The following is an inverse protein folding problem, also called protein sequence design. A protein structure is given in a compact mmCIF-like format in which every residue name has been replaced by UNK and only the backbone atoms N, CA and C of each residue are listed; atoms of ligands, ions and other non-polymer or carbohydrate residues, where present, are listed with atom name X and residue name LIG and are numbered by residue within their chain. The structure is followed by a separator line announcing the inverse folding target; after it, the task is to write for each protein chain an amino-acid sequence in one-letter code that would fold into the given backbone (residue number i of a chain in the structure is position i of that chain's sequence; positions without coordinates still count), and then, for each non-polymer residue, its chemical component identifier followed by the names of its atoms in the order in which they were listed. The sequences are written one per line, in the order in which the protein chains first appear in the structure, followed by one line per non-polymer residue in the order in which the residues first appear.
data_IF_707410427820
#
_entry.id   IF_707410427820
#
_cell.length_a   1.000
_cell.length_b   1.000
_cell.length_c   1.000
_cell.angle_alpha   90.00
_cell.angle_beta   90.00
_cell.angle_gamma   90.00
#
_symmetry.space_group_name_H-M   'P 1'
#
loop_
_entity.id
_entity.type
_entity.pdbx_description
1 polymer ?
#
# COMPACT_ATOMS: atom_id res chain seq x y z
N UNK A 1 -15.87 -47.63 -1.73
CA UNK A 1 -15.72 -46.58 -0.10
C UNK A 1 -15.35 -45.31 -0.41
N UNK A 2 -15.76 -44.81 -0.73
CA UNK A 2 -15.54 -43.08 -1.07
C UNK A 2 -15.64 -42.32 0.01
N UNK A 3 -13.98 -41.28 0.15
CA UNK A 3 -14.28 -40.46 1.30
C UNK A 3 -14.70 -39.62 1.49
N UNK A 4 -15.42 -38.93 2.74
CA UNK A 4 -15.95 -37.74 3.13
C UNK A 4 -15.39 -36.77 2.40
N UNK A 5 -16.68 -35.52 1.57
CA UNK A 5 -16.12 -34.45 1.34
C UNK A 5 -15.77 -33.64 2.68
N UNK A 6 -14.05 -33.17 2.67
CA UNK A 6 -13.83 -32.26 3.72
C UNK A 6 -14.17 -31.04 3.77
N UNK A 7 -14.51 -30.65 4.95
CA UNK A 7 -15.63 -29.75 5.36
C UNK A 7 -14.98 -28.39 4.66
N UNK A 8 -15.96 -28.11 3.90
CA UNK A 8 -15.89 -26.86 3.59
C UNK A 8 -15.70 -25.56 4.63
N UNK A 9 -14.71 -24.79 4.37
CA UNK A 9 -14.53 -23.49 5.57
C UNK A 9 -15.76 -22.87 5.14
N UNK A 10 -16.42 -23.02 6.61
CA UNK A 10 -18.15 -21.72 6.85
C UNK A 10 -17.07 -20.08 6.05
N UNK A 11 -17.70 -20.21 4.98
CA UNK A 11 -17.59 -18.96 4.06
C UNK A 11 -18.16 -17.71 4.93
N UNK A 12 -17.66 -17.25 5.93
CA UNK A 12 -18.54 -16.44 7.49
C UNK A 12 -18.88 -15.26 6.56
N UNK A 13 -19.91 -14.71 6.37
CA UNK A 13 -20.77 -13.61 5.84
C UNK A 13 -19.63 -12.38 5.79
N UNK A 14 -19.13 -12.21 4.50
CA UNK A 14 -18.53 -11.33 4.71
C UNK A 14 -18.91 -9.88 5.48
N UNK A 15 -18.13 -9.18 6.46
CA UNK A 15 -17.77 -8.20 6.94
C UNK A 15 -18.13 -7.31 6.35
N UNK A 16 -18.78 -6.10 6.15
CA UNK A 16 -19.01 -5.20 5.05
C UNK A 16 -17.52 -4.70 4.27
N UNK A 17 -16.43 -4.88 5.35
CA UNK A 17 -15.30 -4.44 4.62
C UNK A 17 -13.92 -5.33 4.82
N UNK A 18 -13.26 -5.54 4.13
CA UNK A 18 -12.45 -6.70 4.45
C UNK A 18 -11.20 -6.86 5.66
N UNK A 19 -11.22 -7.47 6.47
CA UNK A 19 -10.28 -7.67 6.99
C UNK A 19 -8.44 -7.78 6.94
N UNK A 20 -7.82 -7.15 8.21
CA UNK A 20 -5.87 -7.15 7.91
C UNK A 20 -6.06 -8.43 7.26
N UNK A 21 -6.56 -9.65 7.45
CA UNK A 21 -6.01 -10.86 7.35
C UNK A 21 -6.67 -11.56 6.26
N UNK A 22 -7.42 -10.85 5.08
CA UNK A 22 -8.20 -10.96 4.08
C UNK A 22 -7.31 -10.01 3.11
N UNK A 23 -6.95 -8.94 3.46
CA UNK A 23 -5.95 -7.87 2.68
C UNK A 23 -4.65 -8.92 2.12
N UNK A 24 -3.83 -9.20 3.66
CA UNK A 24 -2.93 -9.89 3.54
C UNK A 24 -2.71 -10.81 3.08
N UNK A 25 -4.03 -12.11 3.39
CA UNK A 25 -4.08 -13.18 2.50
C UNK A 25 -4.28 -12.88 0.85
N UNK A 26 -4.85 -12.15 0.44
CA UNK A 26 -4.99 -11.51 -0.89
C UNK A 26 -3.38 -10.68 -1.52
N UNK A 27 -2.59 -10.38 -1.12
CA UNK A 27 -1.28 -10.19 -0.95
C UNK A 27 -0.58 -10.75 -1.19
N UNK A 28 -0.36 -11.93 -0.72
CA UNK A 28 0.47 -13.41 -0.81
C UNK A 28 0.22 -13.93 -2.17
N UNK A 29 -1.55 -14.61 -2.23
CA UNK A 29 -1.87 -14.74 -3.38
C UNK A 29 -1.05 -13.66 -4.44
N UNK A 30 -1.07 -12.77 -4.40
CA UNK A 30 -0.15 -11.60 -5.55
C UNK A 30 1.20 -11.78 -5.47
N UNK A 31 1.59 -12.77 -4.64
CA UNK A 31 3.35 -12.82 -5.17
C UNK A 31 3.80 -11.82 -4.23
N UNK A 32 3.13 -11.29 -3.46
CA UNK A 32 3.37 -9.72 -2.65
C UNK A 32 3.41 -10.24 -0.84
N UNK A 33 4.81 -10.11 -0.15
CA UNK A 33 4.59 -9.88 1.67
C UNK A 33 4.63 -8.74 1.27
N UNK A 34 3.02 -8.70 2.51
CA UNK A 34 3.00 -6.91 2.76
C UNK A 34 3.23 -7.42 3.89
N UNK A 35 3.61 -6.30 4.84
CA UNK A 35 3.74 -6.34 6.54
C UNK A 35 3.86 -4.84 6.86
N UNK A 36 3.22 -4.56 7.74
CA UNK A 36 2.88 -3.62 8.86
C UNK A 36 3.75 -3.94 9.71
N UNK A 37 4.19 -2.56 10.45
CA UNK A 37 4.88 -2.20 11.41
C UNK A 37 4.65 -1.12 12.69
N UNK A 38 4.35 -0.96 13.50
CA UNK A 38 4.12 -0.09 14.40
C UNK A 38 4.80 0.45 15.54
N UNK A 39 5.51 1.50 15.89
CA UNK A 39 5.85 2.10 16.95
C UNK A 39 5.25 3.46 16.92
N UNK A 40 5.10 3.35 18.43
CA UNK A 40 3.57 4.11 18.92
C UNK A 40 2.91 4.91 17.97
N UNK A 41 2.03 5.45 17.79
CA UNK A 41 1.22 6.29 16.76
C UNK A 41 1.59 6.24 15.48
N UNK A 42 3.62 5.73 15.35
CA UNK A 42 3.46 5.82 13.60
C UNK A 42 3.53 4.53 13.08
N UNK A 43 2.95 4.25 11.98
CA UNK A 43 2.73 2.62 11.31
C UNK A 43 3.96 3.28 9.76
N UNK A 44 4.46 1.87 9.74
CA UNK A 44 5.10 2.07 8.23
C UNK A 44 4.67 0.50 7.82
N UNK A 45 3.74 0.58 6.23
CA UNK A 45 3.77 -0.71 5.21
C UNK A 45 4.60 -0.98 4.55
N UNK A 46 5.37 -2.27 4.71
CA UNK A 46 6.59 -2.70 3.61
C UNK A 46 5.58 -3.78 2.75
N UNK A 47 6.18 -3.66 1.21
CA UNK A 47 5.41 -4.93 0.11
C UNK A 47 6.80 -5.05 -0.60
N UNK A 48 7.46 -6.89 0.65
CA UNK A 48 8.70 -7.27 -0.69
C UNK A 48 8.09 -8.49 -1.91
N UNK A 49 8.93 -9.18 -2.30
CA UNK A 49 8.76 -10.11 -3.04
C UNK A 49 9.74 -10.81 -3.46
N UNK A 50 9.91 -12.04 -3.02
CA UNK A 50 10.55 -13.28 -2.62
C UNK A 50 10.83 -13.17 -1.25
N UNK A 51 11.26 -14.63 -1.15
CA UNK A 51 11.47 -14.94 0.54
C UNK A 51 13.31 -15.57 0.75
N UNK A 52 13.69 -15.50 1.96
CA UNK A 52 14.86 -14.93 2.49
C UNK A 52 15.34 -13.86 2.62
N UNK A 53 16.95 -14.12 2.30
CA UNK A 53 17.78 -12.60 1.81
C UNK A 53 17.76 -12.17 0.65
N UNK A 54 17.11 -12.57 -0.39
CA UNK A 54 16.84 -11.79 -1.43
C UNK A 54 15.55 -11.51 -1.58
N UNK A 55 14.88 -11.37 -0.75
CA UNK A 55 13.54 -10.02 -0.44
C UNK A 55 13.75 -9.00 -0.67
N UNK A 56 13.31 -8.54 -2.17
CA UNK A 56 13.50 -7.42 -2.90
C UNK A 56 12.05 -6.79 -1.90
N UNK A 57 12.39 -5.28 -1.44
CA UNK A 57 11.21 -4.32 -1.27
C UNK A 57 10.66 -3.22 -2.68
N UNK A 58 9.82 -3.94 -2.74
CA UNK A 58 8.72 -3.12 -3.79
C UNK A 58 8.45 -1.84 -3.86
N UNK A 59 7.79 -1.47 -2.21
CA UNK A 59 6.97 -0.49 -1.98
C UNK A 59 6.84 -0.77 -0.70
N UNK A 60 6.94 0.79 0.05
CA UNK A 60 6.66 1.32 1.72
C UNK A 60 5.46 2.45 1.03
N UNK A 61 4.83 2.39 2.43
CA UNK A 61 3.86 3.42 2.83
C UNK A 61 4.22 3.84 4.24
N UNK A 62 4.16 5.16 5.11
CA UNK A 62 4.25 5.43 6.20
C UNK A 62 3.25 6.22 6.76
N UNK A 63 2.96 6.43 7.78
CA UNK A 63 2.15 7.52 8.01
C UNK A 63 1.65 7.45 10.07
N UNK A 64 0.33 7.83 10.38
CA UNK A 64 0.74 8.42 11.87
C UNK A 64 -0.71 8.45 12.08
N UNK A 65 -1.20 7.66 13.19
CA UNK A 65 -2.79 7.41 13.73
C UNK A 65 -2.06 8.61 14.69
N UNK A 66 -3.17 9.78 14.47
CA UNK A 66 -3.32 10.75 15.69
C UNK A 66 -4.34 11.15 16.66
N UNK A 67 -4.22 10.86 18.26
CA UNK A 67 -5.90 11.01 18.55
C UNK A 67 -5.82 12.27 18.96
N UNK A 68 -7.45 12.60 18.11
CA UNK A 68 -7.93 14.29 18.10
C UNK A 68 -9.26 14.29 19.03
N UNK A 69 -9.19 15.34 19.71
CA UNK A 69 -11.07 15.51 20.05
C UNK A 69 -11.76 15.55 19.29
N UNK A 70 -12.68 14.22 19.01
CA UNK A 70 -13.67 13.87 18.00
C UNK A 70 -13.38 12.68 16.96
N UNK A 71 -12.57 11.99 17.41
CA UNK A 71 -12.03 10.81 16.63
C UNK A 71 -10.77 10.87 16.13
N UNK A 72 -10.25 9.96 16.16
CA UNK A 72 -8.63 9.70 15.79
C UNK A 72 -8.60 9.61 14.30
N UNK A 73 -7.44 10.65 13.81
CA UNK A 73 -6.82 10.46 12.56
C UNK A 73 -5.67 10.00 11.94
N UNK A 74 -5.99 9.10 10.83
CA UNK A 74 -4.92 8.60 9.76
C UNK A 74 -4.24 9.60 8.91
N UNK A 75 -3.13 9.79 9.55
CA UNK A 75 -2.63 10.73 8.50
C UNK A 75 -1.55 9.50 7.51
N UNK A 76 -1.66 9.62 6.29
CA UNK A 76 -0.87 9.08 5.19
C UNK A 76 0.62 10.12 4.88
N UNK A 77 1.39 9.80 5.38
CA UNK A 77 2.57 10.97 4.71
C UNK A 77 3.76 10.50 3.55
N UNK A 78 3.60 9.15 3.31
CA UNK A 78 4.36 8.74 1.90
C UNK A 78 3.84 7.19 1.89
N UNK A 79 3.60 7.15 0.58
CA UNK A 79 3.84 5.83 -0.05
C UNK A 79 5.13 6.07 -1.23
N UNK A 80 5.61 4.94 -1.68
CA UNK A 80 6.83 5.44 -2.49
C UNK A 80 6.79 3.79 -2.98
N UNK A 81 7.31 3.47 -4.19
CA UNK A 81 7.60 2.24 -4.99
C UNK A 81 9.08 2.67 -5.19
N UNK A 82 9.97 0.94 -5.21
CA UNK A 82 11.19 1.22 -5.73
C UNK A 82 11.02 0.93 -7.57
N UNK A 83 12.38 1.08 -7.76
CA UNK A 83 12.55 0.80 -9.28
C UNK A 83 12.89 -0.71 -9.77
N UNK A 84 12.90 -1.31 -8.41
CA UNK A 84 12.36 -2.65 -8.77
C UNK A 84 11.25 -3.80 -9.37
N UNK A 85 9.91 -2.56 -8.41
CA UNK A 85 8.72 -2.95 -9.35
C UNK A 85 8.99 -2.59 -10.87
N UNK A 86 9.77 -2.07 -11.50
CA UNK A 86 9.92 -2.05 -13.03
C UNK A 86 10.34 -3.24 -13.54
N UNK A 87 11.29 -3.80 -12.74
CA UNK A 87 11.70 -5.17 -13.31
C UNK A 87 10.82 -6.38 -13.08
N UNK A 88 10.11 -6.33 -12.81
CA UNK A 88 8.44 -7.37 -12.66
C UNK A 88 7.96 -7.39 -13.78
N UNK A 89 8.32 -8.35 -14.81
CA UNK A 89 7.64 -8.42 -16.09
C UNK A 89 6.30 -8.99 -15.53
N UNK A 90 5.88 -9.56 -14.99
CA UNK A 90 4.96 -10.53 -15.13
C UNK A 90 3.26 -9.96 -14.45
N UNK A 91 3.31 -9.10 -13.51
CA UNK A 91 2.37 -8.25 -13.02
C UNK A 91 2.14 -6.83 -12.81
N UNK A 92 1.08 -6.17 -13.57
CA UNK A 92 1.14 -4.70 -13.33
C UNK A 92 1.18 -4.08 -11.84
N UNK A 93 2.15 -3.06 -11.81
CA UNK A 93 2.39 -2.31 -10.62
C UNK A 93 0.97 -1.36 -10.28
N UNK A 94 -0.19 -2.05 -10.57
CA UNK A 94 -1.68 -2.05 -10.32
C UNK A 94 -2.33 -2.20 -9.48
N UNK A 95 -1.59 -3.18 -8.62
CA UNK A 95 -1.79 -4.49 -7.48
C UNK A 95 -1.01 -3.86 -6.37
N UNK A 96 0.03 -3.49 -6.05
CA UNK A 96 0.68 -3.04 -5.40
C UNK A 96 0.19 -1.69 -4.25
N UNK A 97 0.15 -0.86 -4.96
CA UNK A 97 -0.29 0.38 -4.49
C UNK A 97 -1.73 0.38 -3.90
N UNK A 98 -2.62 -0.44 -4.01
CA UNK A 98 -3.74 -1.09 -3.71
C UNK A 98 -3.64 -1.73 -2.46
N UNK A 99 -2.67 -2.56 -2.39
CA UNK A 99 -2.39 -3.43 -0.75
C UNK A 99 -1.56 -2.77 0.11
N UNK A 100 -0.64 -1.64 -0.36
CA UNK A 100 -0.21 -0.86 0.43
C UNK A 100 -1.07 0.05 1.37
N UNK A 101 -2.10 1.04 -0.15
CA UNK A 101 -3.44 1.88 0.72
C UNK A 101 -4.27 0.48 2.09
N UNK A 102 -4.45 -0.64 1.20
CA UNK A 102 -5.94 -1.07 1.70
C UNK A 102 -5.23 -1.62 2.90
N UNK A 103 -4.05 -1.73 3.58
CA UNK A 103 -3.30 -1.97 4.50
C UNK A 103 -2.84 -0.87 5.22
N UNK A 104 -2.85 0.41 4.86
CA UNK A 104 -2.84 1.31 5.58
C UNK A 104 -4.06 2.07 5.89
N UNK A 105 -5.32 2.09 5.35
CA UNK A 105 -6.74 2.57 5.76
C UNK A 105 -7.32 1.62 6.47
N UNK A 106 -6.74 0.18 6.27
CA UNK A 106 -7.88 -0.75 7.12
C UNK A 106 -7.13 -0.71 8.83
N UNK A 107 -5.59 -0.88 9.28
CA UNK A 107 -4.87 -0.22 10.06
C UNK A 107 -5.70 0.99 10.85
N UNK A 108 -5.81 2.23 9.93
CA UNK A 108 -6.15 3.26 10.95
C UNK A 108 -7.96 2.95 11.27
N UNK A 109 -8.62 2.60 10.00
CA UNK A 109 -9.86 2.18 10.63
C UNK A 109 -9.77 0.84 12.10
N UNK A 110 -9.06 0.25 12.10
CA UNK A 110 -8.79 -0.59 13.16
C UNK A 110 -8.20 0.11 14.32
N UNK A 111 -8.03 1.10 14.78
CA UNK A 111 -7.59 2.24 15.47
C UNK A 111 -8.71 3.11 15.49
N UNK A 112 -10.32 2.93 15.01
CA UNK A 112 -10.95 4.10 15.11
C UNK A 112 -11.17 5.15 14.70
N UNK A 113 -10.10 5.38 13.59
CA UNK A 113 -9.57 6.31 12.99
C UNK A 113 -11.37 6.96 12.24
N UNK A 114 -11.94 7.55 12.25
CA UNK A 114 -12.95 8.04 11.53
C UNK A 114 -12.97 9.45 10.26
N UNK A 115 -11.20 9.55 10.03
CA UNK A 115 -10.83 10.50 8.87
C UNK A 115 -9.44 10.04 8.60
N UNK A 116 -9.29 10.05 7.01
CA UNK A 116 -7.98 9.87 6.84
C UNK A 116 -7.46 11.35 5.83
N UNK A 117 -6.41 11.57 6.04
CA UNK A 117 -5.88 12.29 5.17
C UNK A 117 -3.89 12.18 5.08
N UNK A 118 -4.62 12.05 3.42
CA UNK A 118 -3.47 12.14 2.55
C UNK A 118 -2.98 13.38 2.26
N UNK A 119 -1.66 13.36 3.20
CA UNK A 119 -0.77 14.49 3.22
C UNK A 119 0.74 14.87 2.12
N UNK A 120 0.14 14.87 1.46
CA UNK A 120 0.10 15.46 -0.25
C UNK A 120 1.66 14.28 -0.28
N UNK A 121 1.48 13.71 -1.51
CA UNK A 121 1.94 12.86 -2.51
C UNK A 121 3.16 13.72 -2.65
N UNK A 122 3.97 14.09 -2.02
CA UNK A 122 5.40 14.60 -2.13
C UNK A 122 5.80 14.34 -2.91
N UNK A 123 5.67 15.08 -4.70
CA UNK A 123 6.42 15.10 -5.88
C UNK A 123 7.88 15.78 -5.67
N UNK A 124 8.56 15.09 -5.69
CA UNK A 124 9.82 15.08 -5.75
C UNK A 124 10.29 16.46 -6.55
N UNK A 125 10.16 17.94 -6.09
CA UNK A 125 10.38 18.80 -7.20
C UNK A 125 11.06 18.32 -8.31
N UNK A 126 10.88 18.67 -9.26
CA UNK A 126 12.12 18.73 -10.45
C UNK A 126 12.08 19.32 -10.72
N UNK A 127 13.72 20.40 -10.75
CA UNK A 127 13.88 21.13 -11.63
C UNK A 127 14.11 20.26 -12.71
N UNK A 128 13.03 20.36 -13.58
CA UNK A 128 13.07 20.08 -15.38
C UNK A 128 14.92 20.16 -15.68
N UNK A 129 16.08 19.15 -15.50
CA UNK A 129 17.15 19.25 -15.98
C UNK A 129 17.08 19.38 -17.57
N UNK A 130 17.14 20.27 -18.33
CA UNK A 130 17.70 20.77 -19.57
C UNK A 130 16.39 20.35 -20.37
N UNK A 131 15.69 21.40 -20.56
CA UNK A 131 14.70 21.77 -22.10
C UNK A 131 15.25 23.36 -21.73
N UNK A 132 15.80 23.53 -23.09
CA UNK A 132 15.96 24.89 -23.86
C UNK A 132 14.59 25.90 -24.20
N UNK A 133 14.52 26.88 -23.08
CA UNK A 133 13.30 27.60 -23.50
C UNK A 133 13.97 28.51 -24.62
N UNK A 134 14.02 28.00 -25.88
CA UNK A 134 14.23 29.58 -27.28
C UNK A 134 12.34 29.38 -27.40
N UNK A 135 12.45 30.75 -27.39
CA UNK A 135 11.20 30.81 -27.81
C UNK A 135 10.91 30.94 -29.34
N UNK A 136 9.80 29.60 -29.80
CA UNK A 136 9.28 29.78 -30.75
C UNK A 136 8.70 30.90 -31.07
N UNK A 137 9.53 31.49 -31.76
CA UNK A 137 9.21 33.11 -33.27
C UNK A 137 8.72 32.32 -34.49
N UNK A 138 7.28 32.53 -34.34
CA UNK A 138 6.19 32.25 -35.65
C UNK A 138 6.75 32.80 -36.22
N UNK A 139 8.00 32.75 -37.36
CA UNK A 139 8.15 33.17 -38.55
C UNK A 139 6.57 33.09 -39.82
N UNK A 140 6.29 34.22 -39.75
CA UNK A 140 5.15 34.16 -41.48
C UNK A 140 5.77 33.67 -42.47
#
# INVERSE_FOLDING_TARGET
MAAPPSPACPVARPAPYPTMGDIMAASRAQGLDVRLRTVGPFFRVTATRGEGEDAVELGRAEGVVRPWPGGAVLHLDSMRMTRATLGVSDRPLFGLGIFLGAVAVRHGYDAGCARAELLAINDTALPRQGIPTEPFVKRR
#
